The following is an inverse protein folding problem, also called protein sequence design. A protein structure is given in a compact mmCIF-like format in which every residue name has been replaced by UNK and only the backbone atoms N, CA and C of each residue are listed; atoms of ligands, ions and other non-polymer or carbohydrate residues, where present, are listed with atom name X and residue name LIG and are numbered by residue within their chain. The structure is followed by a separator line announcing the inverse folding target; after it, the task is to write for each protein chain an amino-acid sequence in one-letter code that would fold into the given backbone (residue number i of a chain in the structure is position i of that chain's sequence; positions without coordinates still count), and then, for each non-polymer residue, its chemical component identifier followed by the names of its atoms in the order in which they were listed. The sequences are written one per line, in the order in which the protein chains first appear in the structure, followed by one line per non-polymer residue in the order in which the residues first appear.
data_IF_703147269905
#
_entry.id   IF_703147269905
#
_cell.length_a   1.000
_cell.length_b   1.000
_cell.length_c   1.000
_cell.angle_alpha   90.00
_cell.angle_beta   90.00
_cell.angle_gamma   90.00
#
_symmetry.space_group_name_H-M   'P 1'
#
loop_
_entity.id
_entity.type
_entity.pdbx_description
1 polymer ?
#
# COMPACT_ATOMS: atom_id res chain seq x y z
N UNK A 1 -36.96 6.12 8.00
CA UNK A 1 -35.84 5.67 8.18
C UNK A 1 -35.33 4.36 7.53
N UNK A 2 -35.01 4.61 6.80
CA UNK A 2 -33.89 3.47 6.04
C UNK A 2 -32.39 3.15 6.23
N UNK A 3 -32.70 2.04 6.71
CA UNK A 3 -31.17 1.21 6.77
C UNK A 3 -30.86 0.64 5.57
N UNK A 4 -30.73 1.53 4.36
CA UNK A 4 -30.28 0.68 3.31
C UNK A 4 -28.83 0.12 3.31
N UNK A 5 -29.05 -1.49 3.04
CA UNK A 5 -27.69 -2.54 3.17
C UNK A 5 -26.80 -1.66 2.38
N UNK A 6 -25.69 -1.45 3.08
CA UNK A 6 -24.07 -2.19 2.30
C UNK A 6 -24.18 -3.33 2.06
N UNK A 7 -24.33 -3.84 1.27
CA UNK A 7 -24.23 -5.16 0.62
C UNK A 7 -22.89 -5.37 0.41
N UNK A 8 -22.30 -6.06 0.86
CA UNK A 8 -20.31 -6.09 1.25
C UNK A 8 -19.99 -7.06 -0.18
N UNK A 9 -19.56 -6.12 -1.44
CA UNK A 9 -19.52 -6.91 -2.35
C UNK A 9 -18.76 -8.35 -2.40
N UNK A 10 -18.63 -9.24 -3.06
CA UNK A 10 -17.95 -10.61 -3.05
C UNK A 10 -16.49 -9.75 -3.39
N UNK A 11 -15.54 -9.79 -2.19
CA UNK A 11 -14.04 -9.44 -2.92
C UNK A 11 -13.62 -10.26 -3.74
N UNK A 12 -12.86 -9.77 -4.65
CA UNK A 12 -12.65 -10.44 -5.78
C UNK A 12 -11.33 -11.22 -5.58
N UNK A 13 -11.66 -12.27 -5.85
CA UNK A 13 -10.48 -13.76 -5.73
C UNK A 13 -9.05 -12.64 -6.76
N UNK A 14 -9.76 -12.01 -7.94
CA UNK A 14 -8.55 -11.98 -8.58
C UNK A 14 -8.09 -10.86 -8.56
N UNK A 15 -6.54 -10.22 -8.28
CA UNK A 15 -5.95 -9.23 -8.16
C UNK A 15 -5.14 -9.15 -9.53
N UNK A 16 -4.92 -7.59 -9.41
CA UNK A 16 -3.90 -6.97 -9.78
C UNK A 16 -2.41 -6.86 -9.13
N UNK A 17 -1.62 -6.80 -9.99
CA UNK A 17 -0.18 -6.86 -9.53
C UNK A 17 0.22 -5.16 -9.75
N UNK A 18 1.12 -4.47 -9.04
CA UNK A 18 1.77 -3.39 -9.07
C UNK A 18 3.46 -3.38 -8.62
N UNK A 19 3.84 -2.97 -9.41
CA UNK A 19 5.35 -2.64 -8.97
C UNK A 19 5.61 -1.30 -7.86
N UNK A 20 5.44 -0.89 -7.11
CA UNK A 20 5.56 0.28 -6.39
C UNK A 20 7.02 0.62 -6.19
N UNK A 21 7.64 1.79 -5.77
CA UNK A 21 9.16 2.15 -5.42
C UNK A 21 8.79 2.82 -4.28
N UNK A 22 9.29 2.57 -2.95
CA UNK A 22 8.76 3.47 -1.86
C UNK A 22 10.22 4.10 -1.21
N UNK A 23 10.00 5.34 -0.61
CA UNK A 23 11.51 6.03 -0.03
C UNK A 23 11.01 5.62 1.25
N UNK A 24 11.66 4.58 2.08
CA UNK A 24 11.82 4.81 3.77
C UNK A 24 13.22 5.98 3.95
N UNK A 25 12.46 6.69 5.20
CA UNK A 25 13.28 7.28 6.12
C UNK A 25 13.37 6.99 7.64
N UNK A 26 14.40 6.56 7.94
CA UNK A 26 15.02 5.96 9.69
C UNK A 26 16.05 7.39 9.91
N UNK A 27 16.94 7.05 11.26
CA UNK A 27 17.52 7.28 11.88
C UNK A 27 18.61 7.77 10.78
N UNK A 28 18.84 6.71 10.37
CA UNK A 28 20.23 6.33 9.68
C UNK A 28 20.34 7.09 8.11
N UNK A 29 19.32 7.23 7.36
CA UNK A 29 18.53 7.89 6.55
C UNK A 29 17.97 7.50 5.97
N UNK A 30 18.08 7.37 4.41
CA UNK A 30 17.15 7.07 3.15
C UNK A 30 17.70 5.93 2.50
N UNK A 31 16.61 5.38 2.41
CA UNK A 31 16.33 3.81 1.81
C UNK A 31 15.41 3.83 0.75
N UNK A 32 15.73 3.12 -0.62
CA UNK A 32 14.91 2.63 -1.50
C UNK A 32 14.58 1.59 -1.70
N UNK A 33 13.27 0.96 -1.64
CA UNK A 33 13.00 -0.17 -1.61
C UNK A 33 12.03 -0.54 -3.11
N UNK A 34 11.91 -1.51 -3.54
CA UNK A 34 11.04 -2.07 -5.04
C UNK A 34 10.42 -3.21 -4.45
N UNK A 35 8.94 -2.88 -4.18
CA UNK A 35 7.89 -3.75 -3.42
C UNK A 35 6.52 -4.21 -4.12
N UNK A 36 5.83 -4.95 -4.19
CA UNK A 36 4.84 -5.97 -4.99
C UNK A 36 3.34 -5.33 -4.27
N UNK A 37 2.55 -4.66 -4.97
CA UNK A 37 1.54 -4.01 -4.11
C UNK A 37 -0.23 -4.82 -4.87
N UNK A 38 -0.54 -6.01 -4.47
CA UNK A 38 -1.52 -6.66 -4.94
C UNK A 38 -3.07 -5.97 -4.87
N UNK A 39 -3.73 -5.54 -5.66
CA UNK A 39 -5.35 -4.85 -5.52
C UNK A 39 -6.16 -5.48 -6.04
N UNK A 40 -7.32 -5.32 -5.79
CA UNK A 40 -8.27 -5.95 -6.30
C UNK A 40 -8.76 -6.08 -7.79
N UNK A 41 -8.94 -6.96 -9.12
CA UNK A 41 -8.96 -6.17 -10.12
C UNK A 41 -9.52 -4.93 -10.58
N UNK A 42 -9.54 -4.22 -10.89
CA UNK A 42 -10.20 -2.75 -11.21
C UNK A 42 -10.72 -2.30 -10.59
N UNK A 43 -9.96 -2.19 -9.38
CA UNK A 43 -9.67 -1.40 -8.47
C UNK A 43 -8.73 -0.56 -8.61
N UNK A 44 -8.91 1.01 -7.74
CA UNK A 44 -7.21 1.85 -7.46
C UNK A 44 -6.82 1.64 -6.47
N UNK A 45 -5.44 1.48 -6.14
CA UNK A 45 -4.63 1.51 -5.08
C UNK A 45 -5.10 2.65 -4.39
N UNK A 46 -5.89 2.29 -3.08
CA UNK A 46 -5.96 3.68 -2.20
C UNK A 46 -5.23 3.97 -1.05
N UNK A 47 -5.15 4.66 0.11
CA UNK A 47 -4.17 4.83 1.27
C UNK A 47 -3.67 3.69 2.16
N UNK A 48 -5.08 2.84 1.92
CA UNK A 48 -5.37 1.35 2.71
C UNK A 48 -4.77 0.26 2.63
N UNK A 49 -4.83 0.47 1.36
CA UNK A 49 -3.45 -0.69 0.66
C UNK A 49 -2.66 -0.77 0.76
N UNK A 50 -1.59 0.36 0.63
CA UNK A 50 -0.88 1.26 1.21
C UNK A 50 -0.20 0.87 2.71
N UNK A 51 -0.83 1.32 3.13
CA UNK A 51 -0.96 0.80 5.06
C UNK A 51 -0.86 -0.30 5.10
N UNK A 52 -1.62 -1.19 4.68
CA UNK A 52 -1.96 -2.22 5.04
C UNK A 52 -0.51 -3.24 4.64
N UNK A 53 0.31 -2.94 3.07
CA UNK A 53 1.55 -3.57 2.89
C UNK A 53 2.69 -2.75 2.96
N UNK A 54 2.94 -1.75 4.15
CA UNK A 54 3.58 -1.28 4.82
C UNK A 54 3.66 -2.08 6.27
N UNK A 55 2.13 -2.20 6.75
CA UNK A 55 1.83 -2.99 7.62
C UNK A 55 2.50 -4.53 7.80
N UNK A 56 2.64 -5.26 6.84
CA UNK A 56 3.10 -6.48 6.49
C UNK A 56 4.52 -6.63 6.27
N UNK A 57 5.34 -5.17 5.06
CA UNK A 57 6.37 -5.53 4.93
C UNK A 57 7.39 -4.77 5.70
N UNK A 58 7.28 -4.31 6.55
CA UNK A 58 7.88 -3.03 7.63
C UNK A 58 7.56 -3.31 9.37
N UNK A 59 5.98 -4.31 9.22
CA UNK A 59 5.91 -4.23 10.74
C UNK A 59 5.75 -2.34 11.66
N UNK A 60 5.01 -1.62 10.52
CA UNK A 60 5.04 0.03 10.93
C UNK A 60 3.47 0.02 10.71
N UNK A 61 2.46 0.14 11.51
CA UNK A 61 1.72 1.15 11.50
C UNK A 61 1.62 3.01 11.15
N UNK A 62 1.05 3.43 9.54
CA UNK A 62 1.27 4.11 8.87
C UNK A 62 0.36 5.15 9.06
N UNK A 63 0.18 6.42 8.75
CA UNK A 63 -1.10 7.35 8.60
C UNK A 63 -1.16 8.23 7.28
N UNK A 64 -1.46 8.18 6.65
CA UNK A 64 -1.60 9.32 5.47
C UNK A 64 -1.29 10.53 5.56
N UNK A 65 -0.08 11.57 5.28
CA UNK A 65 0.55 12.81 5.49
C UNK A 65 -0.20 13.86 4.23
N UNK A 66 0.58 13.26 3.13
CA UNK A 66 0.41 13.66 2.18
C UNK A 66 0.10 13.19 1.19
N UNK A 67 -0.39 13.61 -0.67
CA UNK A 67 -0.84 12.99 -1.34
C UNK A 67 0.08 13.77 -2.98
N UNK A 68 0.35 14.88 -2.35
CA UNK A 68 0.94 15.69 -3.37
C UNK A 68 2.44 16.89 -3.24
N UNK A 69 3.28 16.41 -3.49
CA UNK A 69 3.63 16.17 -4.87
C UNK A 69 4.03 13.97 -5.16
N UNK A 70 3.83 13.46 -3.98
CA UNK A 70 3.85 12.30 -3.41
C UNK A 70 2.94 11.55 -2.69
N UNK A 71 3.12 10.49 -2.27
CA UNK A 71 1.98 9.90 -1.40
C UNK A 71 3.36 9.65 -0.51
N UNK A 72 2.95 10.81 0.55
CA UNK A 72 3.96 10.28 2.29
C UNK A 72 3.12 10.05 3.13
N UNK A 73 3.76 8.46 4.15
CA UNK A 73 3.00 8.44 5.14
C UNK A 73 3.90 8.60 6.30
N UNK A 74 3.41 8.62 7.78
CA UNK A 74 4.10 8.88 8.53
C UNK A 74 4.09 7.85 9.41
N UNK A 75 5.04 7.12 9.72
CA UNK A 75 4.66 6.01 10.73
C UNK A 75 3.99 6.25 12.33
N UNK A 76 2.94 6.10 12.73
CA UNK A 76 2.20 7.10 13.92
C UNK A 76 3.13 6.04 15.25
N UNK A 77 3.75 5.07 15.63
CA UNK A 77 4.53 5.13 16.89
C UNK A 77 5.77 4.36 15.93
N UNK A 78 6.40 4.87 15.90
CA UNK A 78 8.28 4.56 15.28
C UNK A 78 9.17 3.68 16.36
N UNK A 79 9.56 2.64 16.54
CA UNK A 79 10.38 1.68 17.14
C UNK A 79 11.64 2.64 17.09
N UNK A 80 12.73 2.84 18.55
CA UNK A 80 14.06 3.43 18.70
C UNK A 80 14.60 3.24 17.43
N UNK A 81 14.67 4.08 16.55
CA UNK A 81 15.90 4.04 15.56
C UNK A 81 14.88 3.48 14.28
N UNK A 82 13.58 3.31 14.07
CA UNK A 82 13.01 2.45 13.41
C UNK A 82 12.61 3.24 11.85
N UNK A 83 12.10 2.85 11.10
CA UNK A 83 11.23 3.69 10.12
C UNK A 83 10.08 4.89 10.34
N UNK A 84 10.69 6.70 9.92
CA UNK A 84 9.47 7.17 10.63
C UNK A 84 8.62 7.69 9.56
N UNK A 85 8.98 7.82 8.29
CA UNK A 85 8.28 7.91 7.25
C UNK A 85 8.66 7.23 5.79
N UNK A 86 7.32 6.70 5.24
CA UNK A 86 7.29 6.03 3.96
C UNK A 86 6.70 6.89 2.43
N UNK A 87 7.38 7.19 1.53
CA UNK A 87 7.10 8.28 0.47
C UNK A 87 6.91 7.14 -0.70
N UNK A 88 6.09 7.26 -1.44
CA UNK A 88 5.53 6.27 -2.39
C UNK A 88 6.30 6.85 -3.89
N UNK A 89 6.97 6.98 -4.42
CA UNK A 89 7.76 7.87 -5.15
C UNK A 89 7.12 7.00 -6.71
N UNK A 90 7.08 5.77 -6.91
CA UNK A 90 6.50 5.20 -8.33
C UNK A 90 5.39 4.13 -8.01
N UNK A 91 4.77 3.93 -8.83
CA UNK A 91 3.69 2.86 -9.35
C UNK A 91 3.32 2.84 -10.79
N UNK A 92 3.63 1.02 -11.05
CA UNK A 92 3.66 0.99 -12.43
C UNK A 92 2.71 -0.59 -12.36
N UNK A 93 1.50 -0.54 -13.41
CA UNK A 93 0.85 -2.10 -13.16
C UNK A 93 1.21 -2.84 -13.82
N UNK A 94 1.79 -4.43 -13.30
CA UNK A 94 2.21 -5.25 -13.91
C UNK A 94 1.16 -5.90 -14.86
N UNK A 95 1.57 -5.64 -16.41
CA UNK A 95 0.65 -6.50 -17.41
C UNK A 95 1.16 -7.83 -18.05
N UNK A 96 1.94 -7.91 -17.37
CA UNK A 96 2.29 -9.41 -17.39
C UNK A 96 2.25 -10.30 -16.41
N UNK A 97 1.50 -10.11 -15.24
CA UNK A 97 0.83 -10.94 -14.04
C UNK A 97 -0.36 -11.38 -14.81
N UNK A 98 -0.50 -12.62 -14.83
CA UNK A 98 -1.59 -13.51 -14.68
C UNK A 98 -1.64 -14.31 -13.15
N UNK A 99 -2.52 -13.63 -13.23
CA UNK A 99 -3.75 -14.19 -11.46
C UNK A 99 -3.86 -15.94 -11.83
N UNK A 100 -3.15 -16.71 -11.30
CA UNK A 100 -3.93 -18.42 -11.41
C UNK A 100 -4.92 -18.67 -10.24
N UNK A 101 -6.13 -18.18 -10.69
CA UNK A 101 -7.13 -18.91 -10.13
C UNK A 101 -7.01 -20.48 -10.08
N UNK A 102 -6.78 -20.84 -8.92
CA UNK A 102 -6.97 -22.53 -8.87
C UNK A 102 -8.49 -22.73 -8.42
N UNK A 103 -9.13 -23.46 -9.03
CA UNK A 103 -10.81 -23.69 -9.54
C UNK A 103 -10.53 -25.02 -8.21
#
# INVERSE_FOLDING_TARGET
MNKDFMQEEPRSVVKDKYYITVQTLDYFGSRVDHIDLMVDRGSVANAGDYIQLFKQRYDVDAELKNVSPYMEFKVISPKPKGIRQITVIKIAKDFTYQPITKI
#
